data_IF_616877506676
#
_entry.id   IF_616877506676
#
_cell.length_a   1.000
_cell.length_b   1.000
_cell.length_c   1.000
_cell.angle_alpha   90.00
_cell.angle_beta   90.00
_cell.angle_gamma   90.00
#
_symmetry.space_group_name_H-M   'P 1'
#
loop_
_entity.id
_entity.type
_entity.pdbx_description
1 polymer ?
#
# COMPACT_ATOMS: atom_id res chain seq x y z
N UNK A 1 12.39 23.78 15.83
CA UNK A 1 12.82 22.46 15.23
C UNK A 1 12.68 21.05 16.36
N UNK A 2 11.24 21.12 15.91
CA UNK A 2 10.83 19.69 16.67
C UNK A 2 11.54 18.92 16.18
N UNK A 3 12.03 17.33 16.94
CA UNK A 3 12.80 16.66 16.91
C UNK A 3 11.65 15.34 16.32
N UNK A 4 11.66 15.27 14.86
CA UNK A 4 10.93 14.73 13.73
C UNK A 4 12.00 13.02 14.31
N UNK A 5 12.78 12.82 14.49
CA UNK A 5 13.86 11.56 15.35
C UNK A 5 12.36 10.50 15.94
N UNK A 6 11.44 10.73 16.84
CA UNK A 6 10.74 9.97 17.59
C UNK A 6 9.29 9.89 17.01
N UNK A 7 9.14 10.45 15.82
CA UNK A 7 7.62 10.11 14.50
C UNK A 7 8.02 9.40 13.78
N UNK A 8 7.32 8.50 13.93
CA UNK A 8 7.14 7.55 12.86
C UNK A 8 5.96 7.94 11.57
N UNK A 9 6.91 8.60 10.38
CA UNK A 9 6.85 9.71 9.68
C UNK A 9 6.60 8.80 8.07
N UNK A 10 7.29 7.42 7.93
CA UNK A 10 6.39 6.41 7.07
C UNK A 10 6.27 5.14 7.59
N UNK A 11 4.90 4.49 7.31
CA UNK A 11 4.72 3.41 7.40
C UNK A 11 4.88 2.03 6.15
N UNK A 12 4.69 1.21 6.60
CA UNK A 12 4.49 0.08 5.94
C UNK A 12 3.92 -0.98 5.72
N UNK A 13 3.04 -0.77 4.83
CA UNK A 13 2.05 -2.57 4.40
C UNK A 13 2.62 -3.77 3.68
N UNK A 14 3.35 -4.77 4.47
CA UNK A 14 3.41 -5.81 4.03
C UNK A 14 2.11 -6.70 3.55
N UNK A 15 2.46 -7.17 2.35
CA UNK A 15 1.45 -8.19 1.66
C UNK A 15 1.79 -10.02 1.33
N UNK A 16 1.87 -10.21 0.97
CA UNK A 16 2.35 -11.62 0.68
C UNK A 16 3.81 -11.68 0.45
N UNK A 17 4.27 -12.00 1.56
CA UNK A 17 5.70 -12.40 0.64
C UNK A 17 6.81 -10.82 1.84
N UNK A 18 6.05 -10.15 2.67
CA UNK A 18 6.93 -9.01 3.48
C UNK A 18 6.09 -9.67 4.27
N UNK A 19 6.17 -10.07 5.24
CA UNK A 19 5.66 -10.44 6.95
C UNK A 19 6.18 -9.49 8.11
N UNK A 20 7.51 -8.93 7.97
CA UNK A 20 8.38 -7.83 8.81
C UNK A 20 9.70 -7.05 7.98
N UNK A 21 10.24 -7.01 8.43
CA UNK A 21 11.54 -5.97 8.56
C UNK A 21 12.25 -6.63 9.59
N UNK A 22 12.53 -7.70 9.81
CA UNK A 22 14.06 -8.27 10.27
C UNK A 22 15.40 -8.21 9.83
N UNK A 23 15.52 -7.35 9.03
CA UNK A 23 16.55 -6.83 8.79
C UNK A 23 16.44 -4.94 9.02
N UNK A 24 15.71 -4.46 9.85
CA UNK A 24 15.62 -3.55 10.73
C UNK A 24 15.68 -3.51 12.05
N UNK A 25 16.25 -2.49 13.06
CA UNK A 25 16.46 -2.91 14.52
C UNK A 25 14.91 -2.80 14.97
N UNK A 26 14.05 -3.80 15.56
CA UNK A 26 13.08 -3.96 15.83
C UNK A 26 13.33 -2.64 17.42
N UNK A 27 12.52 -1.95 17.47
CA UNK A 27 12.04 -1.16 18.51
C UNK A 27 10.62 -1.34 19.73
N UNK A 28 9.48 -1.90 19.32
CA UNK A 28 8.38 -1.99 19.92
C UNK A 28 7.18 -2.79 19.34
N UNK A 29 6.21 -2.96 19.60
CA UNK A 29 5.09 -2.79 18.68
C UNK A 29 4.35 -2.00 19.94
N UNK A 30 3.07 -1.82 18.89
CA UNK A 30 1.87 -0.60 19.21
C UNK A 30 0.53 -1.44 18.55
N UNK A 31 -0.51 -1.23 19.30
CA UNK A 31 -1.87 -1.60 18.76
C UNK A 31 -2.95 -0.63 19.08
N UNK A 32 -2.80 0.26 18.94
CA UNK A 32 -4.25 1.34 18.87
C UNK A 32 -5.19 0.83 18.54
N UNK A 33 -6.44 0.84 19.19
CA UNK A 33 -7.57 0.88 18.76
C UNK A 33 -8.35 1.60 18.30
N UNK A 34 -8.47 2.17 16.95
CA UNK A 34 -9.21 3.15 15.72
C UNK A 34 -10.38 2.87 15.49
N UNK A 35 -11.60 4.34 15.78
CA UNK A 35 -12.96 3.92 15.69
C UNK A 35 -13.77 2.74 14.65
N UNK A 36 -12.34 2.45 13.54
CA UNK A 36 -12.99 1.30 12.87
C UNK A 36 -12.43 0.01 13.49
N UNK A 37 -12.06 -0.17 14.33
CA UNK A 37 -11.47 -1.31 15.33
C UNK A 37 -10.22 -1.18 15.13
N UNK A 38 -9.47 -2.47 15.36
CA UNK A 38 -7.92 -3.14 15.19
C UNK A 38 -7.43 -2.89 13.77
N UNK A 39 -6.24 -2.90 13.77
CA UNK A 39 -5.46 -3.20 12.54
C UNK A 39 -5.39 -4.53 11.91
N UNK A 40 -4.89 -5.13 10.95
CA UNK A 40 -4.66 -6.36 10.60
C UNK A 40 -3.50 -6.84 11.54
N UNK A 41 -2.71 -6.12 12.41
CA UNK A 41 -1.75 -6.45 13.13
C UNK A 41 -1.32 -5.68 14.20
N UNK A 42 -0.62 -6.05 15.25
CA UNK A 42 -0.02 -4.77 16.10
C UNK A 42 1.14 -3.96 15.29
N UNK A 43 1.19 -2.96 14.97
CA UNK A 43 2.04 -1.90 14.25
C UNK A 43 3.61 -2.01 14.85
N UNK A 44 4.72 -2.92 14.38
CA UNK A 44 5.72 -3.14 14.70
C UNK A 44 6.53 -1.71 14.03
N UNK A 45 6.87 -1.66 15.26
CA UNK A 45 8.16 -0.29 14.81
C UNK A 45 9.70 -0.40 15.05
N UNK A 46 10.36 -0.24 13.81
CA UNK A 46 11.86 -0.20 14.15
C UNK A 46 12.44 0.47 14.05
N UNK A 47 13.87 0.95 13.96
CA UNK A 47 15.05 1.46 13.53
C UNK A 47 15.63 1.25 12.53
N UNK A 48 15.48 2.19 11.15
CA UNK A 48 16.60 2.12 10.71
C UNK A 48 18.11 2.25 11.13
N UNK A 49 19.41 2.34 10.14
CA UNK A 49 20.56 2.07 10.83
C UNK A 49 20.74 4.54 11.39
N UNK A 50 20.09 4.89 10.52
CA UNK A 50 19.87 6.46 10.45
C UNK A 50 19.48 6.95 11.74
N UNK A 51 18.79 5.74 12.63
CA UNK A 51 17.54 6.28 13.82
C UNK A 51 16.49 6.27 13.45
N UNK A 52 16.21 6.74 12.30
CA UNK A 52 14.31 6.59 11.89
C UNK A 52 13.74 6.12 11.96
N UNK A 53 12.58 6.12 12.59
CA UNK A 53 11.63 5.18 12.82
C UNK A 53 10.99 5.23 11.73
N UNK A 54 10.22 3.70 11.40
CA UNK A 54 9.45 3.34 10.85
C UNK A 54 7.96 2.32 11.08
N UNK A 55 7.36 2.25 10.78
CA UNK A 55 5.79 1.92 11.39
C UNK A 55 5.12 0.67 10.41
N UNK A 56 5.65 -0.88 10.50
CA UNK A 56 5.27 -1.98 9.39
C UNK A 56 3.64 -2.87 10.12
N UNK A 57 2.81 -2.95 9.12
CA UNK A 57 1.74 -3.80 9.51
C UNK A 57 1.96 -4.49 8.30
N UNK A 58 1.28 -6.14 8.81
CA UNK A 58 1.13 -7.15 8.07
C UNK A 58 -0.27 -7.05 7.17
N UNK A 59 -0.66 -6.91 6.36
CA UNK A 59 -1.77 -7.08 6.08
C UNK A 59 -2.87 -8.04 5.96
N UNK A 60 -2.51 -9.40 5.71
CA UNK A 60 -2.84 -10.30 6.05
C UNK A 60 -3.18 -10.25 7.57
N UNK A 61 -2.45 -9.91 8.41
CA UNK A 61 -2.21 -10.46 10.06
C UNK A 61 -0.44 -11.38 9.58
N UNK A 62 -0.50 -11.72 11.30
CA UNK A 62 1.30 -12.41 10.97
C UNK A 62 1.01 -13.57 10.66
N UNK A 63 0.16 -14.35 10.77
CA UNK A 63 -0.35 -15.88 10.30
C UNK A 63 -0.93 -16.04 8.82
N UNK A 64 -0.81 -14.74 7.90
CA UNK A 64 -1.54 -14.52 7.36
C UNK A 64 -3.36 -14.99 6.90
N UNK A 65 -3.73 -15.10 8.19
CA UNK A 65 -5.15 -15.74 8.57
C UNK A 65 -6.14 -14.65 8.00
N UNK A 66 -5.84 -13.64 7.40
CA UNK A 66 -6.63 -12.47 7.08
C UNK A 66 -7.15 -12.55 5.03
N UNK A 67 -8.17 -13.17 4.56
CA UNK A 67 -8.27 -13.05 3.30
C UNK A 67 -8.49 -11.40 2.63
N UNK A 68 -7.90 -11.10 1.30
CA UNK A 68 -8.31 -9.92 0.95
C UNK A 68 -9.54 -9.04 1.17
N UNK A 69 -10.67 -9.77 1.01
CA UNK A 69 -11.81 -8.90 1.37
C UNK A 69 -11.96 -8.66 2.84
N UNK A 70 -11.27 -9.38 3.73
CA UNK A 70 -11.50 -9.14 4.80
C UNK A 70 -10.67 -8.51 5.88
N UNK A 71 -9.76 -7.62 5.23
CA UNK A 71 -8.76 -6.55 5.68
C UNK A 71 -9.62 -5.60 5.57
N UNK A 72 -9.23 -5.06 7.47
CA UNK A 72 -9.37 -3.77 7.55
C UNK A 72 -8.68 -2.65 7.32
N UNK A 73 -9.29 -2.65 6.18
CA UNK A 73 -8.33 -1.23 5.64
C UNK A 73 -8.61 -0.07 6.27
N UNK A 74 -9.82 0.70 6.75
CA UNK A 74 -9.90 1.73 7.18
C UNK A 74 -9.43 1.57 8.82
N UNK A 75 -9.45 0.60 9.41
CA UNK A 75 -8.37 0.53 10.68
C UNK A 75 -6.96 0.42 10.63
N UNK A 76 -5.99 -0.14 9.25
CA UNK A 76 -4.53 0.19 9.01
C UNK A 76 -4.46 1.48 8.82
N UNK A 77 -4.78 1.97 7.79
CA UNK A 77 -4.47 3.33 7.08
C UNK A 77 -5.21 4.65 8.71
N UNK A 78 -6.19 4.44 9.30
CA UNK A 78 -5.77 5.04 10.49
C UNK A 78 -4.75 5.03 12.23
N UNK A 79 -4.90 3.57 11.88
CA UNK A 79 -3.56 3.02 12.94
C UNK A 79 -2.22 3.95 12.39
N UNK A 80 -2.34 3.63 11.22
CA UNK A 80 -0.35 4.19 10.62
C UNK A 80 -1.04 5.79 10.90
N UNK A 81 -1.98 6.60 10.34
CA UNK A 81 -1.93 8.35 10.30
C UNK A 81 -2.18 8.09 12.01
N UNK A 82 -2.70 7.91 13.16
CA UNK A 82 -2.57 8.23 14.50
C UNK A 82 -0.96 7.82 14.95
N UNK A 83 -0.20 7.46 14.35
CA UNK A 83 1.44 7.72 14.60
C UNK A 83 1.76 8.51 14.27
N UNK A 84 1.44 9.43 13.07
CA UNK A 84 2.21 10.52 12.80
C UNK A 84 2.38 10.07 11.27
N UNK A 85 2.01 9.27 10.62
CA UNK A 85 2.71 8.40 9.38
C UNK A 85 1.71 9.66 8.46
N UNK A 86 2.78 9.55 7.54
CA UNK A 86 2.45 10.81 6.42
C UNK A 86 2.69 10.08 4.78
N UNK A 87 3.56 9.31 4.97
CA UNK A 87 3.71 8.15 3.37
C UNK A 87 3.63 6.70 4.00
N UNK A 88 3.16 6.26 2.72
CA UNK A 88 2.84 4.51 3.25
C UNK A 88 3.49 4.01 1.99
N UNK A 89 3.80 3.12 2.63
CA UNK A 89 4.96 2.14 1.03
C UNK A 89 4.26 0.97 1.45
N UNK A 90 3.70 0.42 0.45
CA UNK A 90 2.68 -0.63 0.20
C UNK A 90 3.47 -2.23 -0.57
N UNK A 91 3.62 -3.17 -0.21
CA UNK A 91 4.36 -3.96 -0.82
C UNK A 91 2.74 -5.48 -1.46
N UNK A 92 3.04 -5.54 -2.53
CA UNK A 92 2.16 -6.68 -2.69
C UNK A 92 2.34 -8.26 -3.62
N UNK A 93 1.99 -9.23 -3.59
CA UNK A 93 2.00 -10.19 -4.94
C UNK A 93 1.36 -9.51 -5.80
N UNK A 94 1.59 -9.93 -7.00
CA UNK A 94 1.12 -9.73 -8.50
C UNK A 94 0.80 -10.64 -9.24
N UNK A 95 -0.10 -11.12 -10.06
CA UNK A 95 -0.31 -11.60 -11.12
C UNK A 95 0.09 -10.11 -12.30
N UNK A 96 1.00 -10.99 -13.34
CA UNK A 96 1.64 -10.18 -14.57
C UNK A 96 0.58 -10.69 -15.45
N UNK A 97 0.00 -9.48 -16.32
CA UNK A 97 -1.03 -9.76 -17.56
C UNK A 97 -0.48 -9.36 -18.62
N UNK A 98 1.44 -9.01 -18.85
CA UNK A 98 2.03 -8.97 -19.58
C UNK A 98 3.12 -9.66 -19.82
N UNK A 99 3.54 -9.90 -20.87
CA UNK A 99 4.82 -11.43 -21.87
C UNK A 99 6.18 -10.59 -20.75
N UNK A 100 6.27 -9.48 -20.90
CA UNK A 100 7.44 -8.54 -20.79
C UNK A 100 7.92 -8.85 -19.00
N UNK A 101 7.13 -8.75 -18.07
CA UNK A 101 6.75 -8.47 -17.13
C UNK A 101 6.79 -10.25 -16.53
N UNK A 102 8.13 -10.94 -16.22
CA UNK A 102 8.30 -11.97 -15.34
C UNK A 102 8.49 -11.82 -14.04
N UNK A 103 7.39 -13.02 -13.68
CA UNK A 103 7.61 -13.70 -12.19
C UNK A 103 8.99 -13.30 -11.83
N UNK A 104 9.36 -12.66 -10.38
CA UNK A 104 10.57 -12.39 -9.99
C UNK A 104 10.91 -10.44 -10.16
N UNK A 105 9.99 -10.16 -11.13
CA UNK A 105 10.33 -8.77 -11.29
C UNK A 105 9.29 -7.45 -10.42
N UNK A 106 10.20 -6.51 -9.90
CA UNK A 106 9.57 -5.59 -9.63
C UNK A 106 8.71 -4.03 -10.19
N UNK A 107 7.74 -3.94 -9.80
CA UNK A 107 6.73 -3.35 -10.34
C UNK A 107 6.03 -1.50 -9.60
N UNK A 108 6.54 -0.60 -10.25
CA UNK A 108 5.41 0.72 -9.71
C UNK A 108 4.55 0.85 -10.24
N UNK A 109 3.42 0.49 -10.15
CA UNK A 109 2.37 1.14 -10.77
C UNK A 109 1.95 2.57 -10.39
N UNK A 110 1.61 2.83 -11.77
CA UNK A 110 1.13 4.70 -11.73
C UNK A 110 -0.64 4.78 -11.94
N UNK A 111 -1.33 3.48 -12.01
CA UNK A 111 -2.66 3.59 -12.41
C UNK A 111 -3.37 2.53 -11.94
N UNK A 112 -4.67 2.58 -11.14
CA UNK A 112 -5.09 1.11 -10.77
C UNK A 112 -6.92 0.99 -11.82
N UNK A 113 -6.97 -0.05 -11.89
CA UNK A 113 -8.70 -0.41 -12.21
C UNK A 113 -9.50 -1.24 -11.26
N UNK A 114 -10.09 -0.75 -10.69
CA UNK A 114 -11.07 -1.21 -9.38
C UNK A 114 -11.80 -2.28 -9.72
N UNK A 115 -11.85 -3.49 -9.74
CA UNK A 115 -12.75 -4.59 -10.18
C UNK A 115 -12.77 -5.24 -8.33
N UNK A 116 -12.98 -4.40 -7.57
CA UNK A 116 -13.58 -4.93 -6.34
C UNK A 116 -15.42 -4.99 -6.18
N UNK A 117 -15.66 -5.83 -5.71
CA UNK A 117 -17.27 -5.97 -5.53
C UNK A 117 -17.90 -5.00 -4.61
N UNK A 118 -17.38 -3.97 -3.72
CA UNK A 118 -18.72 -3.14 -2.94
C UNK A 118 -18.57 -3.89 -1.83
N UNK A 119 -18.22 -5.13 -1.42
CA UNK A 119 -18.45 -5.25 -0.36
C UNK A 119 -17.27 -5.30 1.03
N UNK A 120 -16.26 -4.06 0.53
CA UNK A 120 -15.33 -3.73 1.20
C UNK A 120 -15.56 -2.53 1.51
N UNK A 121 -15.91 -1.69 2.82
CA UNK A 121 -15.78 -0.03 3.02
C UNK A 121 -14.45 0.59 2.67
N UNK A 122 -14.78 1.50 1.20
CA UNK A 122 -14.12 1.97 0.60
C UNK A 122 -13.61 3.87 0.78
N UNK A 123 -14.72 3.78 2.14
CA UNK A 123 -14.18 5.03 2.24
C UNK A 123 -14.39 5.42 3.96
N UNK A 124 -13.68 6.41 4.60
CA UNK A 124 -13.93 6.93 5.83
C UNK A 124 -15.08 8.03 6.30
N UNK A 125 -16.06 8.38 5.25
CA UNK A 125 -17.51 9.12 5.00
C UNK A 125 -18.50 8.40 4.90
N UNK A 126 -18.05 7.03 4.87
CA UNK A 126 -19.53 6.33 4.49
C UNK A 126 -20.27 6.09 5.66
N UNK A 127 -21.76 6.17 6.14
CA UNK A 127 -21.93 6.31 7.25
C UNK A 127 -22.25 7.14 8.20
N UNK A 128 -21.28 8.50 7.97
CA UNK A 128 -21.51 9.72 8.96
C UNK A 128 -22.21 11.13 8.97
N UNK A 129 -22.83 10.38 7.74
CA UNK A 129 -24.19 11.81 7.22
C UNK A 129 -23.24 13.17 6.41
N UNK A 130 -21.65 12.86 6.22
CA UNK A 130 -20.78 13.93 5.65
C UNK A 130 -20.55 13.24 4.04
N UNK A 131 -20.43 13.92 3.07
CA UNK A 131 -20.23 14.09 1.87
C UNK A 131 -18.49 14.00 1.69
N UNK A 132 -17.85 13.67 1.08
CA UNK A 132 -16.74 14.02 0.58
C UNK A 132 -16.24 13.08 -1.14
N UNK A 133 -15.56 13.95 -1.89
CA UNK A 133 -15.62 13.46 -3.71
C UNK A 133 -13.61 13.88 -3.26
N UNK A 134 -13.09 12.81 -3.05
CA UNK A 134 -11.76 12.94 -2.98
C UNK A 134 -10.68 13.09 -4.69
N UNK A 135 -10.29 13.81 -4.87
CA UNK A 135 -9.61 13.82 -6.43
C UNK A 135 -8.75 12.19 -6.05
N UNK A 136 -8.99 11.18 -7.61
CA UNK A 136 -8.23 9.87 -7.75
C UNK A 136 -7.98 9.45 -9.30
N UNK A 137 -7.95 10.94 -9.60
CA UNK A 137 -7.28 10.44 -11.14
C UNK A 137 -6.18 9.90 -10.89
N UNK A 138 -5.06 10.19 -10.27
CA UNK A 138 -3.75 10.02 -9.99
C UNK A 138 -3.53 9.12 -8.78
N UNK A 139 -3.60 8.00 -8.49
CA UNK A 139 -4.00 7.75 -6.99
C UNK A 139 -2.38 7.60 -6.32
N UNK A 140 -1.33 7.82 -7.27
CA UNK A 140 -0.16 7.74 -6.51
C UNK A 140 0.64 8.68 -6.86
N UNK A 141 1.04 9.70 -5.50
CA UNK A 141 2.01 11.11 -6.21
C UNK A 141 3.11 10.62 -7.46
N UNK A 142 3.28 11.16 -8.13
CA UNK A 142 4.11 11.30 -9.32
C UNK A 142 5.79 11.72 -8.95
N UNK A 143 5.77 12.83 -8.10
CA UNK A 143 7.08 13.23 -7.37
C UNK A 143 7.85 12.14 -6.36
N UNK A 144 6.34 11.04 -5.63
CA UNK A 144 7.00 10.12 -4.44
C UNK A 144 7.30 8.86 -5.57
N UNK A 145 6.79 8.74 -6.88
CA UNK A 145 6.64 7.52 -7.66
C UNK A 145 7.84 7.74 -8.23
N UNK A 146 8.74 8.88 -9.50
CA UNK A 146 9.90 8.52 -9.22
C UNK A 146 10.91 8.59 -8.33
N UNK A 147 11.10 9.35 -7.29
CA UNK A 147 11.78 9.22 -6.25
C UNK A 147 11.90 7.21 -5.46
N UNK A 148 10.40 6.65 -5.65
CA UNK A 148 10.88 5.27 -5.70
C UNK A 148 11.42 4.85 -6.28
N UNK A 149 11.11 5.17 -7.68
CA UNK A 149 11.80 4.19 -9.21
C UNK A 149 13.36 4.56 -8.88
N UNK A 150 13.79 5.79 -8.14
CA UNK A 150 15.49 5.72 -8.20
C UNK A 150 15.58 4.70 -7.15
N UNK A 151 14.96 4.76 -6.10
CA UNK A 151 15.64 4.10 -4.87
C UNK A 151 14.89 2.27 -5.23
N UNK A 152 14.50 2.32 -5.64
CA UNK A 152 14.01 0.51 -5.92
C UNK A 152 15.40 0.01 -7.21
N UNK A 153 15.47 0.79 -7.90
CA UNK A 153 16.71 0.38 -9.07
C UNK A 153 17.79 0.51 -8.28
N UNK A 154 18.22 1.47 -7.75
CA UNK A 154 19.60 1.26 -6.71
C UNK A 154 19.86 0.24 -5.66
N UNK A 155 18.75 -0.14 -5.40
CA UNK A 155 18.72 -1.44 -4.24
C UNK A 155 18.63 -2.95 -5.44
N UNK A 156 17.99 -3.14 -6.30
CA UNK A 156 17.67 -3.89 -7.17
C UNK A 156 19.64 -4.40 -8.01
N UNK A 157 19.57 -2.74 -8.22
CA UNK A 157 21.64 -2.76 -8.85
C UNK A 157 22.18 -3.53 -7.94
N UNK A 158 21.93 -2.82 -6.63
CA UNK A 158 23.37 -3.62 -5.51
C UNK A 158 23.14 -5.04 -5.08
N UNK A 159 21.84 -5.54 -5.40
CA UNK A 159 21.55 -6.80 -4.80
C UNK A 159 22.59 -7.43 -6.45
N UNK A 160 22.16 -7.83 -7.45
CA UNK A 160 23.15 -7.76 -8.70
C UNK A 160 22.36 -8.82 -9.52
N UNK A 161 21.32 -9.25 -9.12
CA UNK A 161 20.52 -10.37 -9.58
C UNK A 161 19.95 -10.43 -10.74
N UNK A 162 20.01 -8.89 -11.18
CA UNK A 162 19.26 -9.04 -12.44
C UNK A 162 17.70 -8.51 -12.81
N UNK A 163 17.43 -8.45 -11.78
CA UNK A 163 15.93 -8.05 -11.33
C UNK A 163 15.62 -7.10 -11.56
N UNK A 164 14.81 -6.90 -12.79
CA UNK A 164 13.91 -5.96 -13.63
C UNK A 164 13.10 -4.62 -12.46
N UNK A 165 12.99 -3.48 -13.38
CA UNK A 165 12.08 -2.70 -12.56
C UNK A 165 10.98 -1.98 -13.95
N UNK A 166 9.82 -2.48 -13.64
CA UNK A 166 8.97 -1.72 -14.43
C UNK A 166 7.96 -0.17 -13.90
N UNK A 167 8.12 0.56 -14.22
CA UNK A 167 7.24 1.74 -14.07
C UNK A 167 5.69 1.86 -15.13
N UNK A 168 5.33 2.83 -14.97
CA UNK A 168 3.78 3.54 -15.25
C UNK A 168 2.79 2.15 -16.16
N UNK A 169 2.92 1.36 -15.20
CA UNK A 169 1.72 -0.02 -15.21
C UNK A 169 0.42 0.10 -14.50
N UNK A 170 -0.66 -0.19 -15.21
CA UNK A 170 -2.12 -0.21 -14.45
C UNK A 170 -2.24 -1.71 -13.77
N UNK A 171 -2.51 -1.58 -12.28
CA UNK A 171 -3.20 -2.80 -11.76
C UNK A 171 -4.51 -2.96 -11.77
N UNK A 172 -4.99 -3.43 -12.27
CA UNK A 172 -6.62 -4.40 -11.87
C UNK A 172 -6.63 -5.27 -10.45
N UNK A 173 -7.62 -4.41 -9.65
CA UNK A 173 -7.54 -5.01 -8.05
C UNK A 173 -8.84 -5.71 -8.67
N UNK A 174 -8.65 -6.79 -8.06
CA UNK A 174 -9.82 -8.04 -8.45
C UNK A 174 -10.37 -7.92 -6.61
N UNK A 175 -11.35 -8.50 -6.27
CA UNK A 175 -12.21 -9.17 -5.47
C UNK A 175 -11.23 -10.40 -4.60
N UNK A 176 -11.05 -11.64 -5.60
CA UNK A 176 -10.99 -12.58 -5.29
C UNK A 176 -12.19 -13.45 -3.97
N UNK A 177 -11.74 -14.40 -3.59
CA UNK A 177 -10.22 -14.45 -3.20
C UNK A 177 -9.83 -15.65 -3.74
N UNK A 178 -10.71 -16.36 -5.03
CA UNK A 178 -10.43 -17.03 -6.35
C UNK A 178 -9.66 -16.10 -7.05
N UNK A 179 -8.46 -16.79 -7.73
CA UNK A 179 -8.21 -16.37 -9.16
C UNK A 179 -8.73 -16.14 -10.16
N UNK A 180 -7.98 -15.28 -11.18
CA UNK A 180 -9.12 -15.03 -12.03
C UNK A 180 -9.32 -16.40 -13.16
N UNK A 181 -10.57 -16.22 -14.05
CA UNK A 181 -11.06 -17.18 -14.47
C UNK A 181 -10.07 -16.76 -16.31
N UNK A 182 -9.79 -17.72 -17.24
CA UNK A 182 -9.06 -17.03 -18.11
C UNK A 182 -9.57 -16.15 -19.07
N UNK A 183 -11.32 -15.57 -19.14
CA UNK A 183 -11.77 -15.14 -19.80
C UNK A 183 -11.35 -13.79 -19.36
N UNK A 184 -11.65 -13.67 -18.39
CA UNK A 184 -11.09 -12.72 -17.14
C UNK A 184 -9.95 -12.03 -17.44
N UNK A 185 -8.93 -12.77 -17.24
CA UNK A 185 -7.95 -12.54 -17.39
C UNK A 185 -7.48 -11.42 -18.71
N UNK A 186 -8.21 -12.43 -19.94
CA UNK A 186 -8.04 -11.83 -21.32
C UNK A 186 -8.33 -10.42 -21.43
N UNK A 187 -9.55 -10.60 -20.76
CA UNK A 187 -10.45 -8.98 -20.74
C UNK A 187 -9.74 -7.62 -20.14
N UNK A 188 -9.24 -8.15 -18.79
CA UNK A 188 -8.75 -7.37 -17.77
C UNK A 188 -6.97 -6.70 -18.59
N UNK A 189 -6.61 -7.99 -19.51
CA UNK A 189 -5.40 -7.48 -21.08
C UNK A 189 -5.93 -6.43 -21.87
N UNK A 190 -7.17 -6.64 -22.36
CA UNK A 190 -8.12 -5.85 -23.98
C UNK A 190 -8.57 -4.55 -23.11
N UNK A 191 -8.27 -4.20 -21.40
CA UNK A 191 -8.50 -3.11 -20.85
C UNK A 191 -7.14 -2.34 -20.46
N UNK A 192 -6.11 -2.81 -20.78
CA UNK A 192 -4.86 -2.04 -20.67
C UNK A 192 -4.49 -2.60 -19.13
N UNK A 193 -4.98 -3.36 -18.43
CA UNK A 193 -4.28 -3.85 -17.52
C UNK A 193 -3.08 -4.67 -17.99
N UNK A 194 -2.08 -4.03 -16.96
CA UNK A 194 -0.72 -4.50 -16.85
C UNK A 194 -0.36 -5.97 -15.66
N UNK A 195 -0.84 -5.85 -14.87
CA UNK A 195 -1.05 -6.76 -13.50
C UNK A 195 -2.27 -6.76 -12.88
N UNK A 196 -2.70 -8.11 -12.18
CA UNK A 196 -3.77 -8.26 -11.43
C UNK A 196 -2.88 -8.57 -9.56
N UNK A 197 -3.85 -8.09 -9.16
CA UNK A 197 -3.78 -7.72 -7.28
C UNK A 197 -5.12 -7.94 -6.72
N UNK A 198 -4.99 -8.16 -5.56
CA UNK A 198 -6.36 -8.17 -4.70
C UNK A 198 -6.44 -7.08 -3.30
N UNK A 199 -5.39 -6.48 -3.46
CA UNK A 199 -5.56 -5.46 -2.01
C UNK A 199 -4.82 -3.67 -2.21
N UNK A 200 -4.51 -3.48 -3.24
CA UNK A 200 -4.04 -2.19 -3.38
C UNK A 200 -5.40 -1.19 -3.13
N UNK A 201 -6.66 -1.61 -3.51
CA UNK A 201 -8.23 -0.88 -3.09
C UNK A 201 -8.62 -1.63 -2.00
N UNK A 202 -9.06 -0.96 -1.02
CA UNK A 202 -9.09 0.71 -1.00
C UNK A 202 -8.14 1.06 -0.15
N UNK A 203 -7.24 0.30 0.06
CA UNK A 203 -6.36 1.41 0.64
C UNK A 203 -5.49 2.33 0.28
N UNK A 204 -5.43 2.49 -0.89
CA UNK A 204 -5.47 3.66 -1.82
C UNK A 204 -6.01 4.91 -1.25
N UNK A 205 -7.60 4.71 -1.85
CA UNK A 205 -8.76 5.34 -1.53
C UNK A 205 -8.51 6.00 -0.01
N UNK A 206 -8.17 4.97 0.79
CA UNK A 206 -8.14 5.37 2.12
C UNK A 206 -7.12 6.16 2.52
N UNK A 207 -5.90 5.99 1.51
CA UNK A 207 -4.67 6.59 2.01
C UNK A 207 -5.05 8.23 1.72
N UNK A 208 -6.00 8.56 0.85
CA UNK A 208 -5.85 9.54 -0.11
C UNK A 208 -7.18 10.30 0.55
N UNK A 209 -8.23 9.72 1.46
CA UNK A 209 -8.91 10.52 2.25
C UNK A 209 -8.43 10.80 3.77
N UNK A 210 -6.94 10.28 4.11
CA UNK A 210 -6.49 10.24 5.48
C UNK A 210 -5.24 11.70 4.83
N UNK A 211 -5.16 11.89 3.78
CA UNK A 211 -3.95 13.03 3.26
C UNK A 211 -3.03 12.34 3.18
N UNK A 212 -2.37 10.90 3.11
CA UNK A 212 -1.69 10.42 3.37
C UNK A 212 -0.83 9.64 1.71
N UNK A 213 0.30 10.16 1.48
CA UNK A 213 1.20 9.77 0.63
C UNK A 213 0.92 8.49 0.42
N UNK A 214 0.45 7.70 -0.92
CA UNK A 214 0.28 6.41 -0.81
C UNK A 214 1.21 5.93 -2.29
N UNK A 215 2.19 4.91 -2.24
CA UNK A 215 2.47 3.99 -3.37
C UNK A 215 2.71 2.42 -2.82
N UNK A 216 2.66 2.14 -4.29
CA UNK A 216 2.70 0.52 -4.36
C UNK A 216 4.14 -0.04 -4.65
N UNK A 217 4.57 -0.58 -4.13
CA UNK A 217 6.40 -1.50 -4.42
C UNK A 217 5.24 -3.01 -4.92
N UNK A 218 5.28 -3.89 -6.12
CA UNK A 218 4.47 -4.64 -6.86
C UNK A 218 5.67 -5.80 -6.88
N UNK A 219 5.55 -7.25 -6.80
CA UNK A 219 6.10 -8.21 -6.98
C UNK A 219 5.48 -8.85 -7.95
N UNK A 220 5.72 -9.15 -9.27
CA UNK A 220 5.01 -9.94 -10.16
C UNK A 220 5.43 -11.58 -9.57
N UNK A 221 4.58 -12.54 -9.57
CA UNK A 221 4.88 -14.02 -8.91
C UNK A 221 4.24 -14.87 -9.81
N UNK A 222 3.54 -14.43 -11.06
CA UNK A 222 2.77 -15.33 -11.84
C UNK A 222 2.50 -14.95 -12.99
N UNK A 223 2.18 -14.83 -14.09
CA UNK A 223 1.22 -15.05 -15.39
C UNK A 223 -0.37 -15.10 -15.09
N UNK A 224 -0.81 -14.72 -13.98
CA UNK A 224 -2.47 -15.00 -13.94
C UNK A 224 -2.78 -16.02 -14.58
N UNK A 225 -3.60 -16.51 -15.51
CA UNK A 225 -4.53 -17.38 -16.16
C UNK A 225 -4.51 -17.01 -17.71
N UNK A 226 -3.63 -16.29 -18.04
CA UNK A 226 -3.70 -15.56 -19.65
C UNK A 226 -2.86 -16.57 -20.60
N UNK A 227 -2.13 -17.18 -20.28
CA UNK A 227 -1.40 -18.12 -21.13
C UNK A 227 -2.10 -19.09 -21.63
N UNK A 228 -2.16 -19.81 -22.62
CA UNK A 228 -3.11 -20.68 -23.25
C UNK A 228 -2.69 -22.88 -22.97
N UNK A 229 -1.58 -22.44 -22.51
CA UNK A 229 -0.53 -24.03 -22.78
C UNK A 229 -0.12 -23.84 -21.11
N UNK A 230 -0.11 -23.25 -20.45
CA UNK A 230 0.27 -22.92 -18.55
C UNK A 230 -1.03 -23.28 -18.18
N UNK A 231 -0.37 -23.78 -16.91
CA UNK A 231 -1.88 -24.45 -15.99
C UNK A 231 -1.98 -23.04 -15.22
N UNK A 232 -3.34 -22.76 -14.55
CA UNK A 232 -3.74 -21.49 -14.37
C UNK A 232 -2.55 -21.48 -12.67
N UNK A 233 -2.47 -20.02 -12.12
CA UNK A 233 -2.25 -20.10 -11.39
C UNK A 233 -2.20 -20.79 -9.81
N UNK A 234 -1.47 -21.31 -9.02
CA UNK A 234 -1.86 -21.98 -7.36
C UNK A 234 -1.12 -21.05 -6.76
N UNK A 235 -1.77 -21.09 -5.47
CA UNK A 235 -1.21 -20.39 -3.83
C UNK A 235 0.08 -21.06 -3.67
N UNK A 236 0.89 -21.78 -4.60
CA UNK A 236 2.05 -22.83 -4.31
C UNK A 236 3.09 -22.17 -4.71
N UNK A 237 2.51 -21.90 -6.22
CA UNK A 237 3.12 -21.27 -7.04
C UNK A 237 3.95 -19.76 -6.59
N UNK A 238 2.73 -18.94 -6.37
CA UNK A 238 2.78 -17.60 -5.59
C UNK A 238 3.67 -17.77 -4.45
N UNK A 239 3.44 -18.64 -3.52
CA UNK A 239 4.11 -19.11 -2.46
C UNK A 239 5.90 -18.93 -2.48
N UNK A 240 6.46 -20.07 -3.60
CA UNK A 240 7.52 -19.87 -3.98
C UNK A 240 8.05 -19.02 -4.77
N UNK A 241 7.87 -18.77 -5.54
CA UNK A 241 8.27 -16.99 -5.97
C UNK A 241 8.52 -16.34 -4.97
N UNK A 242 7.50 -15.68 -3.93
CA UNK A 242 7.44 -15.06 -2.58
C UNK A 242 8.47 -15.60 -1.87
N UNK A 243 8.91 -16.86 -1.58
CA UNK A 243 9.97 -17.54 -0.43
C UNK A 243 11.58 -17.00 -1.55
N UNK A 244 11.37 -16.57 -2.18
CA UNK A 244 12.68 -16.61 -3.37
C UNK A 244 12.99 -15.01 -3.47
N UNK A 245 11.88 -14.51 -3.30
CA UNK A 245 12.12 -12.86 -3.22
C UNK A 245 11.88 -12.29 -2.07
N UNK A 246 11.61 -12.59 -0.92
CA UNK A 246 11.62 -12.29 0.24
C UNK A 246 12.87 -11.26 0.85
N UNK A 247 13.83 -11.86 0.32
CA UNK A 247 15.30 -11.24 0.78
C UNK A 247 15.50 -9.98 -0.02
N UNK A 248 15.23 -10.02 -1.13
CA UNK A 248 14.75 -8.98 -2.39
C UNK A 248 13.82 -7.62 -1.53
N UNK A 249 12.67 -8.12 -0.97
CA UNK A 249 11.83 -7.44 -0.93
C UNK A 249 12.32 -6.57 -0.01
N UNK A 250 12.66 -7.16 1.25
CA UNK A 250 13.33 -7.16 2.87
C UNK A 250 14.38 -5.88 2.56
N UNK A 251 15.24 -5.92 1.42
CA UNK A 251 16.35 -5.19 0.91
C UNK A 251 15.60 -4.17 0.31
N UNK A 252 15.15 -3.64 -0.75
CA UNK A 252 14.31 -2.86 -1.18
C UNK A 252 13.78 -1.99 -0.46
N UNK A 253 12.67 -2.79 0.67
CA UNK A 253 12.20 -2.14 1.62
C UNK A 253 13.33 -1.06 2.35
N UNK A 254 14.20 -1.82 3.04
CA UNK A 254 14.83 -1.06 3.97
C UNK A 254 15.61 0.06 3.04
N UNK A 255 16.42 -0.03 2.15
CA UNK A 255 16.37 0.54 0.96
C UNK A 255 15.88 1.91 0.59
N UNK A 256 14.83 1.52 0.31
CA UNK A 256 13.68 2.76 0.18
C UNK A 256 13.25 3.75 0.65
N UNK A 257 13.44 3.26 2.36
CA UNK A 257 13.06 3.76 3.24
C UNK A 257 13.78 4.67 3.55
N UNK A 258 15.12 3.92 3.91
CA UNK A 258 16.07 5.06 4.28
C UNK A 258 16.61 5.96 3.03
N UNK A 259 16.15 6.08 1.82
CA UNK A 259 16.42 7.10 0.59
C UNK A 259 15.48 8.14 0.50
N UNK A 260 14.35 7.42 1.18
CA UNK A 260 12.84 8.35 1.61
C UNK A 260 13.25 9.54 2.52
N UNK A 261 13.60 8.83 3.71
CA UNK A 261 14.09 10.06 4.83
C UNK A 261 14.79 10.67 4.48
N UNK A 262 16.40 10.22 3.90
CA UNK A 262 17.31 10.89 3.86
C UNK A 262 16.87 12.36 3.16
N UNK A 263 15.54 12.19 2.15
CA UNK A 263 15.49 13.01 1.66
C UNK A 263 14.57 14.46 1.91
N UNK A 264 13.96 15.16 1.53
CA UNK A 264 13.65 16.19 1.77
C UNK A 264 12.20 15.44 2.32
N UNK A 265 11.59 16.12 3.48
CA UNK A 265 10.57 15.23 4.30
C UNK A 265 9.49 15.99 3.51
N UNK A 266 9.84 17.04 3.14
CA UNK A 266 8.19 17.70 2.28
C UNK A 266 7.33 16.71 1.34
N UNK A 267 8.33 16.08 0.69
CA UNK A 267 7.98 14.84 -0.25
C UNK A 267 6.93 13.69 0.51
N UNK A 268 6.57 13.51 1.87
CA UNK A 268 6.31 12.89 2.48
C UNK A 268 4.98 13.14 2.48
N UNK A 269 4.45 14.97 2.44
CA UNK A 269 3.44 15.39 3.07
C UNK A 269 2.76 15.87 1.90
N UNK A 270 2.67 15.49 0.54
CA UNK A 270 2.20 16.21 -0.49
C UNK A 270 0.54 15.86 -0.77
N UNK A 271 0.36 15.17 0.24
CA UNK A 271 -1.44 14.64 0.02
C UNK A 271 -2.02 15.65 1.39
N UNK A 272 -1.27 16.27 2.41
CA UNK A 272 -1.56 17.50 3.25
C UNK A 272 -2.45 18.99 2.78
N UNK A 273 -3.44 18.47 3.47
CA UNK A 273 -4.79 19.45 2.70
C UNK A 273 -5.28 19.33 1.79
N UNK A 274 -4.98 18.30 1.18
CA UNK A 274 -6.20 17.96 -0.13
C UNK A 274 -7.54 17.92 0.06
N UNK A 275 -7.94 16.96 0.95
CA UNK A 275 -9.09 16.88 1.41
C UNK A 275 -10.40 18.19 1.91
N UNK A 276 -9.42 19.43 1.49
CA UNK A 276 -10.21 20.62 1.98
C UNK A 276 -11.05 21.31 0.68
N UNK A 277 -10.47 20.67 -0.07
CA UNK A 277 -11.48 20.63 -1.66
C UNK A 277 -12.37 19.81 -1.95
N UNK A 278 -12.34 18.76 -1.13
CA UNK A 278 -12.84 17.28 -1.34
C UNK A 278 -14.53 17.15 -0.34
N UNK A 279 -14.50 18.40 0.31
CA UNK A 279 -15.46 18.34 1.63
C UNK A 279 -16.93 19.30 0.90
N UNK A 280 -17.81 18.68 0.90
CA UNK A 280 -18.71 18.84 -0.24
C UNK A 280 -19.59 19.66 1.34
N UNK A 281 -20.21 18.96 2.63
CA UNK A 281 -20.71 19.60 3.86
C UNK A 281 -19.55 20.46 4.02
N UNK A 282 -20.64 21.17 5.14
CA UNK A 282 -19.85 22.12 5.79
C UNK A 282 -18.79 21.75 7.61
N UNK A 283 -17.85 21.20 7.40
CA UNK A 283 -16.66 20.76 8.61
C UNK A 283 -17.60 21.44 10.24
N UNK A 284 -18.22 22.10 10.14
CA UNK A 284 -18.32 23.23 11.10
C UNK A 284 -19.69 22.97 11.76
N UNK A 285 -20.72 22.27 11.09
CA UNK A 285 -22.01 21.83 11.07
C UNK A 285 -21.96 20.24 11.74
N UNK A 286 -20.80 19.37 11.67
CA UNK A 286 -20.86 18.30 12.29
C UNK A 286 -19.70 18.09 12.96
N UNK A 287 -20.07 17.62 14.40
CA UNK A 287 -19.37 16.92 14.72
C UNK A 287 -18.40 15.39 14.62
N UNK A 288 -17.63 15.13 14.48
CA UNK A 288 -17.46 13.88 14.16
C UNK A 288 -16.17 13.26 14.65
N UNK A 289 -16.31 12.55 15.74
CA UNK A 289 -14.90 11.96 16.40
C UNK A 289 -13.90 10.84 15.68
N UNK A 290 -14.61 10.49 14.97
CA UNK A 290 -14.38 8.85 13.71
C UNK A 290 -13.67 10.08 12.70
N UNK A 291 -13.99 11.09 12.40
CA UNK A 291 -13.09 11.46 11.04
C UNK A 291 -12.28 12.33 11.76
N UNK A 292 -12.34 12.93 12.95
CA UNK A 292 -11.30 13.70 13.79
C UNK A 292 -10.07 13.12 14.23
N UNK A 293 -9.87 11.83 13.85
CA UNK A 293 -8.68 10.56 13.68
C UNK A 293 -8.05 10.70 12.60
N UNK A 294 -9.02 10.53 11.81
CA UNK A 294 -7.96 10.69 10.47
C UNK A 294 -7.52 12.39 9.93
N UNK A 295 -8.70 13.42 10.22
CA UNK A 295 -8.34 14.63 9.76
C UNK A 295 -9.00 15.47 10.53
N UNK A 296 -7.81 15.77 11.66
CA UNK A 296 -7.80 16.41 12.93
C UNK A 296 -7.94 17.68 12.40
N UNK A 297 -7.00 18.10 11.63
CA UNK A 297 -7.28 19.65 10.84
C UNK A 297 -8.75 20.45 10.43
N UNK A 298 -9.60 19.16 10.24
CA UNK A 298 -10.91 19.86 10.01
C UNK A 298 -12.44 19.14 10.98
N UNK A 299 -11.72 18.46 11.82
CA UNK A 299 -12.63 18.04 12.56
C UNK A 299 -12.39 18.10 14.19
N UNK A 300 -13.12 18.34 14.98
CA UNK A 300 -12.94 18.22 16.44
C UNK A 300 -13.57 17.18 16.87
N UNK A 301 -12.30 16.72 17.99
CA UNK A 301 -12.66 15.71 18.79
C UNK A 301 -13.72 16.21 19.55
N UNK A 302 -14.59 15.61 20.08
CA UNK A 302 -15.47 16.20 20.73
C UNK A 302 -15.59 15.67 22.09
#
# INVERSE_FOLDING_TARGET
MHNDCEKVLVGVIGGSGLYNLDNLTFVKHVNPQTPWGYASSPIAISSLPSGALVGFIARHGIDHSISPSAIPARANIAALKSLGVRCIIAFSAVGSLREEIAPGDFVLPSQLIDRTKGIRPTSFFDGTGLVAHAGFSDPYSPRLAARLADAVRAALEAEGRGVKLWTDKTLVVMEGPQFSTRAESLMYRQWGGDLIGMTALPEAKLAREAEISFALIATATDYDAWRPHEAGVTAAEVGAILKQNADTSRHVAAHVIESLLAADVSLLAEEAGSMRFALMSSPSAHKSVELAYILPEYFEKA
#
